data_IF_845593715280
#
_entry.id   IF_845593715280
#
_cell.length_a   1.000
_cell.length_b   1.000
_cell.length_c   1.000
_cell.angle_alpha   90.00
_cell.angle_beta   90.00
_cell.angle_gamma   90.00
#
_symmetry.space_group_name_H-M   'P 1'
#
loop_
_entity.id
_entity.type
_entity.pdbx_description
1 polymer ?
#
# COMPACT_ATOMS: atom_id res chain seq x y z
N UNK A 1 26.66 -8.40 18.78
CA UNK A 1 25.81 -8.13 17.99
C UNK A 1 24.99 -9.23 17.86
N UNK A 2 23.43 -9.30 17.89
CA UNK A 2 22.41 -10.40 17.63
C UNK A 2 21.21 -9.85 16.43
N UNK A 3 21.71 -10.37 15.31
CA UNK A 3 21.04 -10.01 13.85
C UNK A 3 19.75 -10.74 13.94
N UNK A 4 18.51 -10.21 13.55
CA UNK A 4 17.20 -11.13 13.33
C UNK A 4 17.64 -10.59 11.52
N UNK A 5 17.30 -11.65 10.74
CA UNK A 5 16.72 -11.65 9.56
C UNK A 5 15.71 -12.80 9.47
N UNK A 6 14.44 -11.70 8.09
CA UNK A 6 13.59 -12.33 8.13
C UNK A 6 13.78 -12.73 6.26
N UNK A 7 13.35 -13.47 5.51
CA UNK A 7 13.59 -14.03 4.27
C UNK A 7 12.51 -14.36 3.70
N UNK A 8 11.70 -15.04 2.48
CA UNK A 8 11.06 -15.77 2.25
C UNK A 8 11.81 -16.75 2.03
N UNK A 9 11.25 -17.99 1.18
CA UNK A 9 11.35 -19.57 1.15
C UNK A 9 11.91 -19.26 -0.75
N UNK A 10 12.71 -19.89 -1.00
CA UNK A 10 13.50 -19.69 -2.00
C UNK A 10 14.55 -18.85 -2.93
N UNK A 11 14.98 -18.08 -1.56
CA UNK A 11 16.43 -17.29 -2.03
C UNK A 11 17.68 -17.81 -1.54
N UNK A 12 17.89 -18.83 -2.83
CA UNK A 12 19.22 -19.74 -2.80
C UNK A 12 20.17 -19.12 -2.08
N UNK A 13 20.57 -17.84 -2.59
CA UNK A 13 21.62 -17.02 -2.38
C UNK A 13 21.49 -17.01 -0.63
N UNK A 14 20.39 -16.50 -0.14
CA UNK A 14 20.75 -16.14 1.16
C UNK A 14 20.55 -17.55 2.05
N UNK A 15 19.96 -18.43 1.77
CA UNK A 15 19.66 -19.56 2.15
C UNK A 15 20.85 -20.16 2.57
N UNK A 16 21.80 -20.44 1.57
CA UNK A 16 23.54 -20.85 1.11
C UNK A 16 24.16 -19.88 2.52
N UNK A 17 23.90 -18.79 2.09
CA UNK A 17 24.88 -17.97 3.25
C UNK A 17 24.61 -18.15 4.82
N UNK A 18 23.59 -18.78 5.22
CA UNK A 18 22.69 -18.71 6.60
C UNK A 18 22.00 -20.11 6.52
N UNK A 19 23.16 -21.12 6.57
CA UNK A 19 23.41 -22.67 6.83
C UNK A 19 23.19 -22.84 8.01
N UNK A 20 24.68 -21.99 8.52
CA UNK A 20 24.95 -22.46 9.63
C UNK A 20 24.50 -21.59 11.24
N UNK A 21 22.59 -20.97 10.83
CA UNK A 21 22.53 -20.04 11.80
C UNK A 21 20.88 -20.74 12.26
N UNK A 22 20.51 -20.53 12.98
CA UNK A 22 19.39 -20.87 14.02
C UNK A 22 17.79 -20.04 12.47
N UNK A 23 17.30 -21.43 11.83
CA UNK A 23 16.16 -20.75 10.94
C UNK A 23 15.10 -21.18 11.94
N UNK A 24 14.19 -20.19 12.17
CA UNK A 24 12.65 -20.10 12.56
C UNK A 24 11.84 -20.32 11.26
N UNK A 25 11.25 -21.21 11.01
CA UNK A 25 10.05 -20.84 9.53
C UNK A 25 8.79 -20.08 10.40
N UNK A 26 8.49 -18.96 9.89
CA UNK A 26 7.48 -18.27 10.70
C UNK A 26 6.20 -19.19 9.64
N UNK A 27 5.40 -19.31 10.40
CA UNK A 27 3.93 -19.79 10.18
C UNK A 27 2.86 -19.12 10.33
N UNK A 28 1.94 -18.95 10.04
CA UNK A 28 0.40 -18.47 10.56
C UNK A 28 -0.35 -19.40 11.25
N UNK A 29 -0.69 -19.29 12.10
CA UNK A 29 -1.37 -20.28 12.90
C UNK A 29 -2.74 -19.91 12.94
N UNK A 30 -3.88 -20.50 12.72
CA UNK A 30 -5.40 -20.20 12.79
C UNK A 30 -5.79 -19.64 13.94
N UNK A 31 -5.09 -20.05 14.84
CA UNK A 31 -5.80 -19.66 16.25
C UNK A 31 -5.36 -17.81 16.19
N UNK A 32 -4.22 -17.34 15.64
CA UNK A 32 -3.66 -16.03 15.57
C UNK A 32 -4.68 -15.67 14.68
N UNK A 33 -5.02 -16.37 13.34
CA UNK A 33 -5.68 -15.37 12.32
C UNK A 33 -6.97 -15.05 12.84
N UNK A 34 -7.37 -16.04 13.38
CA UNK A 34 -8.80 -16.22 14.53
C UNK A 34 -9.00 -15.11 15.46
N UNK A 35 -7.73 -14.75 16.32
CA UNK A 35 -7.88 -13.84 17.52
C UNK A 35 -7.30 -12.55 16.18
N UNK A 36 -6.93 -11.86 15.29
CA UNK A 36 -6.72 -11.06 14.85
C UNK A 36 -8.05 -10.65 13.91
N UNK A 37 -9.09 -11.84 13.39
CA UNK A 37 -9.95 -11.41 12.77
C UNK A 37 -11.33 -10.81 13.95
N UNK A 38 -11.32 -11.35 15.02
CA UNK A 38 -11.93 -10.90 16.23
C UNK A 38 -11.74 -10.04 16.48
N UNK A 39 -10.22 -9.08 16.65
CA UNK A 39 -9.63 -8.22 17.38
C UNK A 39 -10.12 -7.23 16.09
N UNK A 40 -10.49 -7.09 14.94
CA UNK A 40 -10.46 -6.20 13.82
C UNK A 40 -12.32 -5.93 13.64
N UNK A 41 -13.01 -7.41 13.99
CA UNK A 41 -14.42 -7.07 13.82
C UNK A 41 -14.70 -6.22 15.39
N UNK A 42 -14.50 -6.59 16.19
CA UNK A 42 -14.51 -5.44 17.47
C UNK A 42 -14.14 -4.06 17.36
N UNK A 43 -13.49 -3.95 16.68
CA UNK A 43 -12.67 -2.49 16.31
C UNK A 43 -13.73 -1.68 15.36
N UNK A 44 -14.76 -2.55 14.63
CA UNK A 44 -15.20 -2.06 13.79
C UNK A 44 -16.79 -1.63 13.92
N UNK A 45 -16.98 -0.70 14.54
CA UNK A 45 -18.61 0.38 14.69
C UNK A 45 -20.19 -0.62 13.81
N UNK A 46 -20.24 -0.59 12.75
CA UNK A 46 -21.03 -0.93 12.17
C UNK A 46 -21.64 -2.78 12.16
N UNK A 47 -20.31 -3.60 12.53
CA UNK A 47 -20.01 -4.61 13.15
C UNK A 47 -20.54 -4.79 14.22
N UNK A 48 -19.95 -4.16 15.52
CA UNK A 48 -19.97 -4.76 16.75
C UNK A 48 -21.25 -3.95 17.15
N UNK A 49 -22.23 -3.12 16.90
CA UNK A 49 -23.20 -1.81 17.52
C UNK A 49 -24.67 -3.25 17.38
N UNK A 50 -24.31 -4.47 16.66
CA UNK A 50 -25.11 -5.20 16.40
C UNK A 50 -25.23 -6.55 17.16
N UNK A 51 -24.41 -6.59 17.84
CA UNK A 51 -23.78 -7.91 19.01
C UNK A 51 -24.80 -8.34 20.21
N UNK A 52 -25.85 -7.47 19.95
CA UNK A 52 -26.97 -7.35 21.02
C UNK A 52 -28.18 -8.57 20.48
N UNK A 53 -28.25 -8.35 19.30
CA UNK A 53 -29.09 -9.22 18.45
C UNK A 53 -29.08 -10.58 17.98
N UNK A 54 -27.82 -10.92 18.07
CA UNK A 54 -27.34 -12.65 17.52
C UNK A 54 -26.13 -12.97 17.81
N UNK A 55 -25.89 -13.78 18.97
CA UNK A 55 -24.67 -14.29 19.49
C UNK A 55 -24.35 -15.56 18.67
N UNK A 56 -23.55 -14.87 18.24
CA UNK A 56 -22.41 -16.26 17.07
C UNK A 56 -22.32 -15.59 15.67
N UNK A 57 -22.96 -14.07 15.53
CA UNK A 57 -22.34 -13.43 14.08
C UNK A 57 -21.28 -13.36 13.86
N UNK A 58 -19.97 -12.60 14.76
CA UNK A 58 -18.43 -13.03 14.56
C UNK A 58 -18.12 -14.10 14.19
N UNK A 59 -18.55 -15.63 14.43
CA UNK A 59 -17.83 -16.58 14.51
C UNK A 59 -18.66 -16.87 13.05
N UNK A 60 -19.78 -16.65 12.76
CA UNK A 60 -20.47 -16.78 11.12
C UNK A 60 -19.11 -16.07 10.42
N UNK A 61 -18.71 -15.12 10.49
CA UNK A 61 -17.77 -14.14 9.68
C UNK A 61 -16.61 -15.36 9.83
N UNK A 62 -16.17 -15.37 10.77
CA UNK A 62 -14.64 -16.24 11.30
C UNK A 62 -15.18 -17.64 10.43
N UNK A 63 -15.74 -18.30 10.39
CA UNK A 63 -15.90 -19.85 9.96
C UNK A 63 -16.24 -19.58 8.12
N UNK A 64 -16.75 -18.44 7.82
CA UNK A 64 -16.51 -18.19 6.10
C UNK A 64 -15.51 -17.82 5.36
N UNK A 65 -14.47 -16.82 6.22
CA UNK A 65 -13.58 -16.21 5.47
C UNK A 65 -12.01 -17.04 5.86
N UNK A 66 -11.95 -17.55 6.68
CA UNK A 66 -11.06 -18.21 7.82
C UNK A 66 -10.19 -19.35 6.94
N UNK A 67 -11.45 -20.33 5.75
CA UNK A 67 -10.62 -21.17 4.55
C UNK A 67 -10.36 -20.48 3.69
N UNK A 68 -10.52 -19.41 3.19
CA UNK A 68 -10.37 -18.25 2.15
C UNK A 68 -8.57 -17.61 2.44
N UNK A 69 -8.24 -17.14 3.31
CA UNK A 69 -7.40 -16.54 4.03
C UNK A 69 -5.90 -17.28 3.50
N UNK A 70 -5.73 -18.56 3.33
CA UNK A 70 -4.58 -19.81 3.70
C UNK A 70 -3.18 -18.92 3.87
N UNK A 71 -3.70 -18.71 5.58
CA UNK A 71 -2.59 -18.25 6.29
C UNK A 71 -2.05 -16.74 6.18
N UNK A 72 -2.60 -15.95 5.55
CA UNK A 72 -2.53 -14.50 5.16
C UNK A 72 -3.78 -13.12 5.51
N UNK A 73 -2.84 -13.05 7.02
CA UNK A 73 -3.24 -11.84 7.80
C UNK A 73 -4.16 -10.90 6.54
N UNK A 74 -3.70 -9.93 5.67
CA UNK A 74 -3.84 -9.36 4.85
C UNK A 74 -5.10 -9.98 3.98
N UNK A 75 -5.47 -11.00 3.51
CA UNK A 75 -6.84 -11.14 3.15
C UNK A 75 -7.64 -11.54 4.24
N UNK A 76 -7.53 -11.74 5.53
CA UNK A 76 -8.49 -11.01 6.48
C UNK A 76 -8.88 -9.68 6.85
N UNK A 77 -7.73 -8.73 6.73
CA UNK A 77 -8.24 -7.69 6.53
C UNK A 77 -9.24 -7.32 5.77
N UNK A 78 -8.46 -7.53 4.21
CA UNK A 78 -8.79 -7.22 3.43
C UNK A 78 -10.44 -7.83 3.03
N UNK A 79 -11.38 -8.57 3.36
CA UNK A 79 -12.60 -9.15 3.44
C UNK A 79 -12.87 -8.15 4.83
N UNK A 80 -12.81 -7.87 6.04
CA UNK A 80 -13.02 -7.42 7.20
C UNK A 80 -13.45 -5.87 6.15
N UNK A 81 -12.37 -5.17 6.01
CA UNK A 81 -13.01 -3.94 5.41
C UNK A 81 -14.15 -3.98 4.13
N UNK A 82 -13.94 -5.19 3.66
CA UNK A 82 -15.44 -5.24 2.51
C UNK A 82 -16.61 -5.06 3.44
N UNK A 83 -16.56 -6.27 4.17
CA UNK A 83 -17.93 -6.45 5.13
C UNK A 83 -17.44 -5.14 5.82
N UNK A 84 -16.88 -4.43 6.65
CA UNK A 84 -17.14 -3.19 7.42
C UNK A 84 -17.64 -2.02 6.36
N UNK A 85 -17.97 -2.34 5.27
CA UNK A 85 -18.77 -1.20 3.97
C UNK A 85 -20.24 -1.15 4.67
N UNK A 86 -20.26 -2.47 4.72
CA UNK A 86 -21.92 -3.15 4.35
C UNK A 86 -22.75 -2.36 5.43
N UNK A 87 -24.01 -2.27 5.26
CA UNK A 87 -24.76 -0.79 6.24
C UNK A 87 -25.68 -2.13 6.81
N UNK A 88 -25.90 -3.15 6.56
CA UNK A 88 -26.10 -4.14 7.53
C UNK A 88 -26.19 -5.48 7.64
N UNK A 89 -26.24 -5.92 8.73
CA UNK A 89 -26.25 -8.06 8.87
C UNK A 89 -26.47 -8.62 7.72
N UNK A 90 -27.26 -7.91 7.08
CA UNK A 90 -28.14 -9.21 6.66
C UNK A 90 -26.89 -9.00 4.97
N UNK A 91 -26.67 -7.65 4.62
CA UNK A 91 -25.69 -7.38 3.47
C UNK A 91 -24.70 -7.83 3.69
N UNK A 92 -24.04 -8.02 5.08
CA UNK A 92 -22.52 -8.54 5.50
C UNK A 92 -22.86 -10.49 4.97
N UNK A 93 -24.06 -11.50 5.49
CA UNK A 93 -24.54 -12.49 5.20
C UNK A 93 -24.48 -12.70 3.73
N UNK A 94 -24.69 -11.70 2.86
CA UNK A 94 -25.71 -11.80 1.21
C UNK A 94 -23.91 -12.04 0.64
N UNK A 95 -22.51 -10.90 0.94
CA UNK A 95 -21.47 -10.90 0.72
C UNK A 95 -20.46 -12.20 1.35
N UNK A 96 -20.45 -12.73 2.07
CA UNK A 96 -19.94 -13.61 2.79
C UNK A 96 -20.19 -15.12 1.98
N UNK A 97 -21.43 -14.78 0.85
CA UNK A 97 -21.65 -16.33 -0.30
C UNK A 97 -21.05 -15.69 -1.50
N UNK A 98 -20.70 -14.19 -1.61
CA UNK A 98 -20.58 -13.63 -3.21
C UNK A 98 -19.06 -13.32 -2.73
N UNK A 99 -18.54 -13.65 -1.40
CA UNK A 99 -16.73 -13.60 -1.58
C UNK A 99 -15.76 -13.96 -2.29
N UNK A 100 -14.70 -13.28 -3.05
CA UNK A 100 -13.78 -13.85 -3.29
C UNK A 100 -13.40 -15.27 -2.80
N UNK A 101 -13.07 -16.31 -4.14
CA UNK A 101 -12.71 -17.17 -3.48
C UNK A 101 -11.02 -17.50 -3.95
N UNK A 102 -10.43 -16.15 -4.91
CA UNK A 102 -9.03 -15.85 -5.48
C UNK A 102 -8.61 -15.26 -5.14
N UNK A 103 -7.52 -14.85 -4.42
CA UNK A 103 -6.44 -13.87 -3.95
C UNK A 103 -6.47 -12.72 -5.06
N UNK A 104 -6.93 -12.72 -6.35
CA UNK A 104 -6.20 -11.99 -7.57
C UNK A 104 -7.76 -11.48 -7.43
N UNK A 105 -8.87 -12.15 -6.99
CA UNK A 105 -10.43 -10.97 -6.79
C UNK A 105 -10.73 -10.65 -6.51
N UNK A 106 -9.55 -10.82 -5.06
CA UNK A 106 -9.66 -9.88 -3.99
C UNK A 106 -8.98 -8.48 -3.75
N UNK A 107 -7.83 -8.60 -4.65
CA UNK A 107 -7.20 -7.38 -4.79
C UNK A 107 -7.82 -6.28 -5.99
N UNK A 108 -8.25 -7.11 -6.75
CA UNK A 108 -9.27 -6.66 -7.88
C UNK A 108 -10.88 -6.13 -7.28
N UNK A 109 -11.84 -6.60 -6.45
CA UNK A 109 -12.58 -5.72 -5.78
C UNK A 109 -11.54 -4.78 -5.10
N UNK A 110 -10.79 -4.66 -4.30
CA UNK A 110 -9.89 -3.54 -3.19
C UNK A 110 -9.46 -2.47 -4.47
N UNK A 111 -9.16 -3.47 -5.97
CA UNK A 111 -9.36 -2.03 -7.01
C UNK A 111 -10.40 -1.46 -7.25
N UNK A 112 -11.14 -2.18 -7.30
CA UNK A 112 -13.11 -1.56 -7.70
C UNK A 112 -13.49 -0.78 -6.75
N UNK A 113 -13.26 -1.13 -5.65
CA UNK A 113 -13.12 0.11 -4.13
C UNK A 113 -11.99 1.44 -4.23
N UNK A 114 -11.42 1.44 -4.47
CA UNK A 114 -10.33 2.49 -5.18
C UNK A 114 -11.44 3.47 -6.14
N UNK A 115 -11.81 2.64 -7.13
CA UNK A 115 -12.79 3.03 -8.68
C UNK A 115 -14.25 3.93 -8.18
N UNK A 116 -14.32 3.62 -7.37
CA UNK A 116 -15.80 3.34 -6.64
C UNK A 116 -15.90 4.77 -5.92
N UNK A 117 -14.68 5.40 -5.35
CA UNK A 117 -14.88 6.31 -4.38
C UNK A 117 -14.93 8.08 -5.14
N UNK A 118 -15.13 8.67 -4.74
CA UNK A 118 -15.88 10.43 -5.06
C UNK A 118 -14.55 10.90 -5.92
N UNK A 119 -14.88 11.73 -6.53
CA UNK A 119 -13.12 11.38 -7.95
C UNK A 119 -12.12 11.98 -7.60
N UNK A 120 -12.57 12.94 -6.59
CA UNK A 120 -10.53 13.09 -6.21
C UNK A 120 -10.19 12.22 -5.42
N UNK A 121 -10.78 11.72 -4.86
CA UNK A 121 -10.39 10.50 -3.43
C UNK A 121 -10.09 9.78 -4.66
N UNK A 122 -10.35 9.12 -5.49
CA UNK A 122 -10.70 8.14 -6.60
C UNK A 122 -8.92 8.66 -7.47
N UNK A 123 -9.25 9.44 -7.67
CA UNK A 123 -8.19 10.24 -8.69
C UNK A 123 -6.60 9.97 -7.41
N UNK A 124 -6.76 10.37 -6.37
CA UNK A 124 -5.47 10.40 -5.89
C UNK A 124 -5.25 9.21 -5.21
N UNK A 125 -5.81 8.36 -5.07
CA UNK A 125 -5.88 6.56 -4.96
C UNK A 125 -5.12 5.92 -6.17
N UNK A 126 -5.82 6.19 -7.34
CA UNK A 126 -5.06 5.75 -8.47
C UNK A 126 -3.22 6.41 -8.87
N UNK A 127 -3.29 7.45 -8.59
CA UNK A 127 -2.06 8.22 -8.87
C UNK A 127 -1.05 7.57 -7.52
N UNK A 128 -1.42 7.17 -6.18
CA UNK A 128 -0.82 6.52 -5.19
C UNK A 128 -0.33 5.08 -5.84
N UNK A 129 -1.19 4.47 -6.16
CA UNK A 129 -1.00 3.22 -6.70
C UNK A 129 -0.29 3.27 -8.27
N UNK A 130 -0.36 3.74 -8.91
CA UNK A 130 1.09 4.21 -10.21
C UNK A 130 2.08 4.46 -9.99
N UNK A 131 2.01 4.89 -8.90
CA UNK A 131 3.49 5.11 -8.50
C UNK A 131 4.36 3.99 -7.69
N UNK A 132 3.23 3.39 -7.19
CA UNK A 132 4.08 2.86 -6.01
C UNK A 132 4.31 1.11 -7.03
N UNK A 133 3.35 0.95 -7.78
CA UNK A 133 3.18 -0.10 -8.55
C UNK A 133 4.14 -0.28 -9.87
N UNK A 134 4.56 1.22 -10.54
CA UNK A 134 5.68 1.48 -11.24
C UNK A 134 6.65 1.88 -10.64
N UNK A 135 7.33 1.72 -9.45
CA UNK A 135 8.35 2.04 -8.86
C UNK A 135 9.52 1.25 -9.30
N UNK A 136 10.73 1.62 -9.67
CA UNK A 136 11.58 0.50 -9.21
C UNK A 136 12.32 0.15 -7.91
N UNK A 137 12.03 0.44 -7.15
CA UNK A 137 12.13 0.88 -5.52
C UNK A 137 11.05 0.76 -4.50
N UNK A 138 10.88 0.59 -3.90
CA UNK A 138 10.10 0.81 -2.75
C UNK A 138 10.27 2.90 -2.37
N UNK A 139 9.72 3.50 -2.27
CA UNK A 139 9.19 4.81 -2.31
C UNK A 139 8.97 5.01 -0.89
N UNK A 140 10.18 6.23 -0.24
CA UNK A 140 9.93 6.74 1.25
C UNK A 140 8.29 7.34 0.42
N UNK A 141 7.85 8.02 1.85
CA UNK A 141 6.56 8.77 2.21
C UNK A 141 6.88 10.17 1.52
N UNK A 142 7.93 10.32 1.96
CA UNK A 142 8.68 11.73 1.14
C UNK A 142 8.62 11.80 -0.30
N UNK A 143 9.49 10.80 -0.66
CA UNK A 143 9.42 11.14 -1.99
C UNK A 143 8.22 10.85 -2.95
N UNK A 144 7.55 10.08 -2.26
CA UNK A 144 5.56 10.42 -2.99
C UNK A 144 5.06 11.27 -2.96
N UNK A 145 5.26 12.10 -1.66
CA UNK A 145 4.44 13.53 -1.28
C UNK A 145 5.06 14.75 -2.42
N UNK A 146 6.70 14.19 -2.55
CA UNK A 146 6.90 15.45 -3.28
C UNK A 146 6.61 15.14 -5.25
N UNK A 147 6.08 13.96 -5.29
CA UNK A 147 5.80 13.58 -6.66
C UNK A 147 4.41 13.30 -6.90
N UNK A 148 3.42 13.34 -5.75
CA UNK A 148 2.25 13.63 -5.87
C UNK A 148 1.70 15.44 -5.83
N UNK A 149 2.49 16.27 -4.95
CA UNK A 149 1.96 17.50 -4.94
C UNK A 149 2.46 18.19 -6.04
N UNK A 150 3.64 17.95 -6.86
CA UNK A 150 3.90 18.87 -8.70
C UNK A 150 2.98 18.87 -8.98
N UNK A 151 2.53 19.75 -9.64
CA UNK A 151 1.76 20.22 -11.38
C UNK A 151 2.36 20.37 -12.41
N UNK A 152 1.96 20.35 -13.67
CA UNK A 152 2.80 20.92 -14.62
C UNK A 152 3.05 22.49 -15.09
N UNK A 153 2.27 22.86 -14.14
CA UNK A 153 2.64 24.35 -14.03
C UNK A 153 3.23 25.04 -12.53
N UNK A 154 3.70 23.85 -11.75
CA UNK A 154 4.30 24.89 -10.74
C UNK A 154 5.80 25.33 -11.06
N UNK A 155 5.92 26.68 -10.32
CA UNK A 155 7.36 26.73 -10.16
C UNK A 155 8.39 26.17 -8.84
N UNK A 156 7.86 26.10 -8.26
CA UNK A 156 8.06 25.52 -6.79
C UNK A 156 7.24 24.48 -6.33
N UNK A 157 8.05 23.23 -5.48
CA UNK A 157 7.41 22.64 -4.38
C UNK A 157 6.51 22.90 -3.56
N UNK A 158 5.30 22.89 -3.86
CA UNK A 158 4.27 23.50 -2.52
C UNK A 158 3.95 22.24 -1.92
N UNK A 159 4.18 22.28 -0.58
CA UNK A 159 4.11 21.66 0.45
C UNK A 159 2.70 21.56 1.19
N UNK A 160 2.50 22.72 0.72
CA UNK A 160 0.89 22.57 1.00
C UNK A 160 -0.27 21.12 0.40
N UNK A 161 0.02 20.82 -0.63
CA UNK A 161 0.03 19.72 -1.51
C UNK A 161 0.22 18.14 -1.09
N UNK A 162 0.87 18.11 0.24
CA UNK A 162 1.18 16.79 0.94
C UNK A 162 0.44 16.59 1.68
N UNK A 163 0.25 15.24 1.18
CA UNK A 163 -0.41 13.92 1.43
C UNK A 163 0.16 13.21 2.51
N UNK A 164 -1.24 13.10 3.64
CA UNK A 164 -0.42 12.78 4.83
C UNK A 164 -0.90 10.75 4.90
N UNK A 165 0.19 10.21 5.87
CA UNK A 165 0.00 8.65 5.58
C UNK A 165 -1.15 7.80 5.65
N UNK A 166 -2.43 8.46 6.28
CA UNK A 166 -3.20 8.05 6.90
C UNK A 166 -4.37 8.14 5.65
N UNK A 167 -4.55 9.33 4.57
CA UNK A 167 -5.28 9.81 2.94
C UNK A 167 -4.52 8.10 2.40
N UNK A 168 -2.92 8.27 2.46
CA UNK A 168 -2.78 7.47 1.18
C UNK A 168 -2.92 5.85 1.18
N UNK A 169 -3.32 5.25 2.73
CA UNK A 169 -3.55 4.12 3.25
C UNK A 169 -5.18 4.30 3.03
N UNK A 170 -5.56 5.12 3.18
CA UNK A 170 -7.07 5.09 3.02
C UNK A 170 -7.74 4.87 1.53
N UNK A 171 -7.27 5.82 1.00
CA UNK A 171 -7.48 6.10 -0.20
C UNK A 171 -7.31 4.87 -1.11
N UNK A 172 -6.26 4.10 -1.36
CA UNK A 172 -5.86 2.99 -2.13
C UNK A 172 -6.39 1.73 -1.02
N UNK A 173 -7.47 1.78 -0.44
CA UNK A 173 -8.25 0.80 0.03
C UNK A 173 -7.53 -0.89 0.24
N UNK A 174 -7.00 -0.52 1.45
CA UNK A 174 -5.94 -1.32 1.91
C UNK A 174 -5.13 -2.18 1.03
N UNK A 175 -4.68 -1.57 0.05
CA UNK A 175 -3.94 -2.13 -0.67
C UNK A 175 -2.58 -1.96 -0.73
N UNK A 176 -2.45 -0.58 -0.19
CA UNK A 176 -1.09 -0.05 0.33
C UNK A 176 -0.67 0.03 1.54
N UNK A 177 0.56 -0.34 2.60
CA UNK A 177 1.16 0.07 3.45
C UNK A 177 2.09 1.20 3.47
N UNK A 178 2.01 1.41 5.00
CA UNK A 178 3.16 2.25 5.60
C UNK A 178 4.08 1.68 6.46
N UNK A 179 5.31 1.62 6.01
CA UNK A 179 6.17 1.19 7.15
C UNK A 179 6.75 2.30 8.04
N UNK A 180 5.66 2.39 9.02
CA UNK A 180 5.89 3.82 10.21
C UNK A 180 7.43 3.76 10.80
N UNK A 181 8.56 2.89 10.56
CA UNK A 181 9.97 2.91 11.48
C UNK A 181 10.71 2.83 9.91
N UNK A 182 10.42 3.15 8.47
CA UNK A 182 11.33 3.20 7.37
C UNK A 182 10.91 4.03 6.78
N UNK A 183 9.68 4.91 7.02
CA UNK A 183 8.96 5.43 6.21
C UNK A 183 8.74 5.19 4.83
N UNK A 184 8.61 4.07 4.36
CA UNK A 184 8.57 3.28 3.06
C UNK A 184 6.76 2.79 2.89
N UNK A 185 6.73 3.05 1.44
CA UNK A 185 5.54 2.19 0.98
C UNK A 185 5.72 1.59 -0.12
N UNK A 186 4.57 0.45 0.25
CA UNK A 186 5.05 -0.67 -0.26
C UNK A 186 3.44 -1.11 -0.48
N UNK A 187 2.98 -1.53 -2.01
CA UNK A 187 2.20 -3.05 -1.68
C UNK A 187 2.38 -3.61 -0.63
N UNK A 188 0.76 -4.35 -0.02
CA UNK A 188 0.62 -4.57 1.20
C UNK A 188 1.70 -6.37 1.21
N UNK A 189 1.43 -7.27 -0.07
CA UNK A 189 2.26 -8.62 -0.45
C UNK A 189 2.64 -8.03 -1.61
N UNK A 190 3.69 -8.79 -1.67
CA UNK A 190 4.39 -9.54 -3.42
C UNK A 190 2.97 -9.63 -4.50
N UNK A 191 2.49 -10.47 -4.20
CA UNK A 191 1.50 -11.36 -4.45
C UNK A 191 0.35 -9.99 -5.36
N UNK A 192 0.28 -9.17 -4.54
CA UNK A 192 -0.06 -7.65 -4.63
C UNK A 192 0.62 -7.18 -5.92
N UNK A 193 1.58 -7.42 -6.03
CA UNK A 193 2.84 -6.21 -7.57
C UNK A 193 2.48 -7.30 -8.67
N UNK A 194 2.59 -8.90 -8.31
CA UNK A 194 2.45 -9.75 -9.17
C UNK A 194 1.25 -9.38 -10.49
N UNK A 195 0.09 -9.02 -9.30
CA UNK A 195 -1.41 -8.91 -9.65
C UNK A 195 -1.67 -7.59 -11.08
N UNK A 196 -0.54 -6.43 -10.46
CA UNK A 196 -0.46 -5.48 -10.60
C UNK A 196 0.19 -5.33 -12.05
N UNK A 197 1.71 -6.10 -11.91
CA UNK A 197 2.59 -6.41 -12.84
C UNK A 197 1.68 -7.05 -14.60
N UNK A 198 1.13 -7.83 -13.77
CA UNK A 198 0.04 -9.09 -15.22
C UNK A 198 -0.91 -7.72 -15.68
N UNK A 199 -1.07 -6.92 -15.06
CA UNK A 199 -2.06 -5.79 -15.34
C UNK A 199 -1.87 -4.07 -15.29
N UNK A 200 -0.48 -4.20 -15.49
CA UNK A 200 0.09 -2.40 -15.61
C UNK A 200 -0.78 -1.88 -16.78
N UNK A 201 -0.29 -2.09 -17.67
CA UNK A 201 -0.73 -1.59 -18.89
C UNK A 201 -1.94 -1.02 -19.54
N UNK A 202 -3.29 -2.18 -18.68
CA UNK A 202 -4.44 -1.77 -18.75
C UNK A 202 -5.02 -1.16 -17.73
N UNK A 203 -4.37 -1.22 -16.31
CA UNK A 203 -4.93 -0.50 -15.49
C UNK A 203 -4.05 1.07 -15.00
N UNK A 204 -2.74 0.98 -15.78
CA UNK A 204 -2.08 2.30 -15.89
C UNK A 204 -1.76 2.66 -17.10
N UNK A 205 -2.44 2.94 -17.99
CA UNK A 205 -1.39 2.94 -19.56
C UNK A 205 -0.82 4.27 -19.55
N UNK A 206 -0.98 5.09 -18.66
CA UNK A 206 -0.57 6.51 -19.09
C UNK A 206 1.33 6.61 -17.68
N UNK A 207 1.19 5.24 -17.63
CA UNK A 207 2.06 5.62 -16.04
C UNK A 207 3.12 6.20 -16.40
N UNK A 208 4.17 5.27 -17.98
CA UNK A 208 5.35 5.83 -17.47
C UNK A 208 5.31 7.33 -18.07
N UNK A 209 4.77 7.96 -18.82
CA UNK A 209 4.13 9.43 -19.34
C UNK A 209 4.09 9.83 -17.72
N UNK A 210 2.95 9.83 -17.32
CA UNK A 210 2.76 10.66 -16.14
C UNK A 210 3.88 11.07 -15.41
N UNK A 211 4.71 9.74 -15.12
CA UNK A 211 6.24 9.81 -13.94
C UNK A 211 7.21 10.50 -14.62
N UNK A 212 7.63 10.28 -15.77
CA UNK A 212 8.19 10.92 -17.10
C UNK A 212 8.20 13.02 -16.45
N UNK A 213 7.12 13.34 -16.89
CA UNK A 213 6.29 14.54 -16.72
C UNK A 213 6.59 15.20 -15.45
N UNK A 214 6.21 14.19 -14.60
CA UNK A 214 6.26 14.63 -12.84
C UNK A 214 7.63 14.97 -12.83
N UNK A 215 8.56 14.09 -13.36
CA UNK A 215 10.06 14.07 -12.96
C UNK A 215 10.74 15.70 -13.96
N UNK A 216 10.79 15.86 -15.06
CA UNK A 216 10.64 16.60 -15.57
C UNK A 216 10.01 18.10 -15.37
N UNK A 217 9.14 18.03 -14.34
CA UNK A 217 7.98 19.46 -14.02
C UNK A 217 9.47 19.42 -12.42
N UNK A 218 9.51 18.57 -12.04
CA UNK A 218 9.97 18.58 -10.63
C UNK A 218 11.72 19.09 -10.98
N UNK A 219 12.43 18.39 -11.92
CA UNK A 219 13.74 19.08 -12.60
C UNK A 219 13.84 20.22 -12.49
N UNK A 220 12.55 20.80 -13.08
CA UNK A 220 12.59 22.62 -13.73
C UNK A 220 11.98 23.45 -12.89
N UNK A 221 11.63 23.40 -11.45
CA UNK A 221 11.47 24.16 -10.28
C UNK A 221 12.80 24.80 -10.36
N UNK A 222 12.43 26.32 -9.74
CA UNK A 222 13.31 27.15 -9.63
C UNK A 222 14.29 27.11 -9.02
N UNK A 223 14.37 26.48 -7.93
CA UNK A 223 15.50 26.03 -6.63
C UNK A 223 16.61 25.29 -8.04
N UNK A 224 16.45 24.43 -8.44
CA UNK A 224 17.13 24.03 -9.52
C UNK A 224 17.88 24.58 -10.35
N UNK A 225 17.15 25.45 -11.13
CA UNK A 225 17.37 26.84 -12.02
C UNK A 225 18.38 27.88 -11.56
N UNK A 226 18.19 28.65 -10.54
CA UNK A 226 18.55 29.74 -9.54
C UNK A 226 19.79 29.49 -8.92
N UNK A 227 19.96 28.56 -8.97
CA UNK A 227 20.80 28.67 -7.76
C UNK A 227 22.59 27.62 -8.18
N UNK A 228 22.19 27.38 -9.58
CA UNK A 228 23.63 26.83 -10.40
C UNK A 228 24.07 25.63 -10.47
N UNK A 229 24.90 25.36 -11.00
CA UNK A 229 25.30 23.69 -10.68
C UNK A 229 25.90 23.50 -9.56
N UNK A 230 25.88 22.08 -9.25
CA UNK A 230 26.04 21.67 -7.84
C UNK A 230 27.75 21.46 -7.39
N UNK A 231 28.70 22.36 -7.53
CA UNK A 231 29.99 22.48 -7.15
C UNK A 231 30.16 22.90 -5.72
N UNK A 232 29.13 23.67 -5.38
CA UNK A 232 29.16 23.59 -3.88
C UNK A 232 28.53 22.53 -3.01
N UNK A 233 29.73 22.00 -2.43
CA UNK A 233 28.73 20.48 -1.46
C UNK A 233 27.57 21.07 -0.19
N UNK A 234 27.93 22.33 0.41
CA UNK A 234 26.94 22.65 1.50
C UNK A 234 25.98 22.92 0.47
N UNK A 235 25.53 23.44 -0.76
CA UNK A 235 24.47 23.43 -1.66
C UNK A 235 24.05 22.34 -2.17
N UNK A 236 24.41 21.55 -2.33
CA UNK A 236 24.14 19.99 -2.32
C UNK A 236 23.10 19.63 -1.66
N UNK A 237 23.84 19.46 -0.33
CA UNK A 237 23.51 18.66 0.64
C UNK A 237 21.85 19.68 1.23
N UNK A 238 22.34 20.64 1.09
CA UNK A 238 20.60 21.57 1.51
C UNK A 238 19.38 21.19 -0.05
N UNK A 239 19.96 21.20 -0.97
CA UNK A 239 19.46 20.82 -2.15
C UNK A 239 18.23 19.07 -1.65
N UNK A 240 19.59 18.38 -1.40
CA UNK A 240 19.40 16.86 -1.44
C UNK A 240 18.10 16.46 0.29
N UNK A 241 18.28 17.77 0.98
CA UNK A 241 17.51 17.51 1.90
C UNK A 241 16.16 17.96 1.77
N UNK A 242 16.28 19.06 1.00
CA UNK A 242 15.26 20.39 0.63
C UNK A 242 14.06 18.72 -0.10
N UNK A 243 14.92 18.61 -1.43
CA UNK A 243 14.39 17.82 -2.02
C UNK A 243 14.56 16.24 -2.10
N UNK A 244 13.63 15.27 -1.58
CA UNK A 244 13.99 14.36 -1.21
C UNK A 244 13.76 13.28 -2.35
N UNK A 245 13.43 13.84 -3.21
CA UNK A 245 12.67 12.44 -4.91
C UNK A 245 13.98 12.96 -5.75
N UNK A 246 14.77 13.61 -5.76
CA UNK A 246 15.77 14.50 -6.55
C UNK A 246 16.58 12.95 -6.86
N UNK A 247 16.68 12.56 -5.80
CA UNK A 247 17.77 11.08 -5.86
C UNK A 247 17.23 10.13 -6.41
N UNK A 248 15.81 10.05 -6.67
CA UNK A 248 15.20 8.53 -7.35
C UNK A 248 14.95 8.89 -8.65
N UNK A 249 14.61 10.65 -8.48
CA UNK A 249 14.34 11.16 -10.10
C UNK A 249 15.52 10.79 -10.62
N UNK A 250 16.49 11.08 -10.31
CA UNK A 250 17.98 10.74 -10.93
C UNK A 250 18.71 10.15 -12.10
N UNK A 251 17.71 9.02 -11.27
CA UNK A 251 18.30 7.47 -11.37
C UNK A 251 17.04 6.32 -12.28
N UNK A 252 15.95 7.15 -12.08
CA UNK A 252 14.64 6.65 -12.45
C UNK A 252 14.96 6.45 -14.50
#
# INVERSE_FOLDING_TARGET
MHILITCRNGTADVEQKLDKHVRLEVRSNEDDIRKYIKSRLDAQDNISESNNDSPGFDEMIIEAILPRLEGMFLLARLYIDILGDLPTQRDVREALKSLPERREETYLQAWNRVNAQMARKRELGKNILLWIVNAQRPLRLVELQHALAIREDDDELDTTGFVNTSTVTSFCAGLVMADGKRNILSLVLSTTQEFFDSRKDDLFPTAHEMIALTFMTYLRIQSFRDEGALFDPTLFDYRWKRHQLLGYAAVY
#
